data_IF_691117405584
#
_entry.id   IF_691117405584
#
_cell.length_a   1.000
_cell.length_b   1.000
_cell.length_c   1.000
_cell.angle_alpha   90.00
_cell.angle_beta   90.00
_cell.angle_gamma   90.00
#
_symmetry.space_group_name_H-M   'P 1'
#
loop_
_entity.id
_entity.type
_entity.pdbx_description
1 polymer ?
#
# COMPACT_ATOMS: atom_id res chain seq x y z
N UNK A 1 39.73 -8.39 -98.61
CA UNK A 1 39.18 -8.12 -97.86
C UNK A 1 39.19 -7.35 -96.75
N UNK A 2 37.94 -6.34 -96.48
CA UNK A 2 38.60 -5.17 -95.42
C UNK A 2 37.59 -5.64 -94.52
N UNK A 3 38.59 -5.21 -93.48
CA UNK A 3 37.78 -5.72 -91.69
C UNK A 3 38.02 -4.22 -91.22
N UNK A 4 37.02 -3.46 -90.66
CA UNK A 4 36.95 -1.85 -90.14
C UNK A 4 37.67 -2.03 -88.72
N UNK A 5 38.42 -1.25 -88.67
CA UNK A 5 37.74 -0.38 -86.75
C UNK A 5 36.83 0.05 -86.66
N UNK A 6 36.57 -0.26 -85.48
CA UNK A 6 35.28 0.42 -84.49
C UNK A 6 35.47 0.51 -83.29
N UNK A 7 36.01 2.48 -83.28
CA UNK A 7 35.85 2.86 -81.98
C UNK A 7 34.36 2.77 -81.02
N UNK A 8 34.70 2.96 -79.77
CA UNK A 8 33.28 2.88 -78.43
C UNK A 8 33.48 1.69 -78.04
N UNK A 9 33.68 1.39 -76.85
CA UNK A 9 32.90 2.08 -75.55
C UNK A 9 33.76 1.92 -74.46
N UNK A 10 35.00 2.66 -73.82
CA UNK A 10 34.35 3.79 -72.59
C UNK A 10 33.84 3.44 -71.47
N UNK A 11 35.04 2.97 -70.92
CA UNK A 11 34.43 3.44 -68.45
C UNK A 11 34.29 1.89 -68.14
N UNK A 12 35.37 1.32 -67.77
CA UNK A 12 34.67 0.44 -66.47
C UNK A 12 35.19 1.34 -65.14
N UNK A 13 34.25 2.59 -64.71
CA UNK A 13 34.51 2.84 -63.96
C UNK A 13 34.21 2.46 -62.40
N UNK A 14 34.91 1.87 -61.62
CA UNK A 14 34.81 1.62 -59.81
C UNK A 14 33.34 1.94 -59.38
N UNK A 15 32.92 0.68 -59.35
CA UNK A 15 31.42 0.01 -58.30
C UNK A 15 31.96 -0.11 -57.12
N UNK A 16 32.38 0.83 -56.08
CA UNK A 16 32.36 0.83 -54.95
C UNK A 16 30.91 0.53 -54.33
N UNK A 17 30.01 -0.62 -54.06
CA UNK A 17 28.93 -0.78 -53.23
C UNK A 17 28.64 -0.09 -51.88
N UNK A 18 28.63 1.42 -51.73
CA UNK A 18 28.23 1.40 -50.19
C UNK A 18 27.52 0.83 -49.67
N UNK A 19 27.51 -0.31 -48.70
CA UNK A 19 26.66 -1.22 -47.58
C UNK A 19 26.32 -0.35 -46.98
N UNK A 20 24.90 0.27 -47.00
CA UNK A 20 24.49 1.31 -45.45
C UNK A 20 24.43 0.52 -44.57
N UNK A 21 25.60 0.48 -43.55
CA UNK A 21 25.68 0.50 -42.02
C UNK A 21 24.79 0.78 -41.25
N UNK A 22 23.77 -0.43 -41.33
CA UNK A 22 22.24 -0.32 -40.42
C UNK A 22 22.99 -0.24 -39.25
N UNK A 23 22.88 0.27 -38.41
CA UNK A 23 23.43 0.64 -37.16
C UNK A 23 22.39 -0.09 -36.00
N UNK A 24 22.27 -0.98 -35.80
CA UNK A 24 21.23 -1.08 -34.58
C UNK A 24 20.95 -0.34 -33.82
N UNK A 25 19.47 0.31 -33.43
CA UNK A 25 18.94 0.99 -32.30
C UNK A 25 19.33 0.38 -31.03
N UNK A 26 20.04 1.26 -30.56
CA UNK A 26 20.22 0.77 -29.11
C UNK A 26 18.95 0.40 -28.36
N UNK A 27 18.83 -0.49 -28.13
CA UNK A 27 17.62 -1.10 -27.26
C UNK A 27 17.84 -0.20 -25.70
N UNK A 28 17.39 0.85 -25.45
CA UNK A 28 17.24 1.22 -24.35
C UNK A 28 17.29 0.15 -23.12
N UNK A 29 18.36 0.12 -21.99
CA UNK A 29 18.51 -0.60 -21.15
C UNK A 29 17.42 -0.16 -20.38
N UNK A 30 16.61 -1.66 -20.11
CA UNK A 30 15.18 -1.67 -19.30
C UNK A 30 16.35 -1.34 -17.68
N UNK A 31 16.02 -0.41 -16.52
CA UNK A 31 15.93 -0.49 -15.62
C UNK A 31 16.41 -1.77 -14.79
N UNK A 32 17.67 -1.33 -14.15
CA UNK A 32 18.48 -2.71 -13.43
C UNK A 32 16.71 -3.21 -12.41
N UNK A 33 16.89 -4.65 -11.88
CA UNK A 33 16.25 -4.84 -11.22
C UNK A 33 15.17 -6.07 -11.21
N UNK A 34 14.82 -6.66 -10.32
CA UNK A 34 13.39 -8.07 -10.23
C UNK A 34 12.54 -7.07 -10.67
N UNK A 35 11.85 -7.71 -11.56
CA UNK A 35 10.10 -7.62 -11.85
C UNK A 35 9.39 -8.10 -10.84
N UNK A 36 8.24 -7.47 -10.65
CA UNK A 36 7.68 -7.55 -9.48
C UNK A 36 6.13 -6.99 -10.09
N UNK A 37 5.30 -7.79 -10.92
CA UNK A 37 3.65 -7.71 -11.40
C UNK A 37 3.00 -7.73 -9.70
N UNK A 38 1.83 -6.64 -9.73
CA UNK A 38 0.89 -6.73 -8.90
C UNK A 38 0.07 -6.24 -9.20
N UNK A 39 -1.07 -6.94 -8.56
CA UNK A 39 -2.61 -6.84 -8.76
C UNK A 39 -3.44 -6.68 -7.23
N UNK A 40 -4.03 -5.12 -7.65
CA UNK A 40 -4.45 -4.09 -6.60
C UNK A 40 -5.59 -3.60 -7.10
N UNK A 41 -6.80 -2.86 -5.99
CA UNK A 41 -7.31 -2.15 -6.25
C UNK A 41 -6.56 -0.52 -6.50
N UNK A 42 -6.85 0.12 -7.60
CA UNK A 42 -6.13 1.47 -7.97
C UNK A 42 -6.49 2.27 -6.50
N UNK A 43 -7.28 2.23 -5.67
CA UNK A 43 -7.56 3.12 -4.57
C UNK A 43 -6.99 2.78 -3.53
N UNK A 44 -6.32 1.33 -3.55
CA UNK A 44 -5.64 0.88 -2.35
C UNK A 44 -4.65 1.60 -1.90
N UNK A 45 -3.77 2.68 -0.83
CA UNK A 45 -3.43 3.57 -0.53
C UNK A 45 -2.25 2.69 0.18
N UNK A 46 -2.38 1.77 1.16
CA UNK A 46 -1.20 1.07 1.79
C UNK A 46 -0.47 0.29 0.55
N UNK A 47 -1.59 0.04 -0.34
CA UNK A 47 -0.74 -0.96 -1.36
C UNK A 47 0.24 -0.24 -2.65
N UNK A 48 -0.55 1.14 -2.34
CA UNK A 48 0.73 2.24 -3.39
C UNK A 48 1.88 2.30 -2.12
N UNK A 49 1.67 2.40 -1.12
CA UNK A 49 2.84 2.92 -0.39
C UNK A 49 3.72 1.64 -0.48
N UNK A 50 3.50 0.31 -0.46
CA UNK A 50 4.02 -0.85 -0.57
C UNK A 50 5.03 -1.13 -1.67
N UNK A 51 4.54 -0.70 -2.95
CA UNK A 51 4.67 -0.33 -4.06
C UNK A 51 6.11 0.53 -3.88
N UNK A 52 5.82 1.95 -3.22
CA UNK A 52 6.89 2.83 -3.12
C UNK A 52 7.98 2.09 -2.37
N UNK A 53 7.71 1.38 -1.41
CA UNK A 53 8.51 0.31 -0.48
C UNK A 53 9.49 -0.65 -1.64
N UNK A 54 8.70 -1.05 -2.34
CA UNK A 54 9.62 -2.40 -3.58
C UNK A 54 10.79 -1.12 -4.24
N UNK A 55 10.16 -0.24 -4.86
CA UNK A 55 10.49 0.83 -5.66
C UNK A 55 11.57 1.78 -4.97
N UNK A 56 11.48 1.55 -3.75
CA UNK A 56 12.97 2.06 -3.20
C UNK A 56 14.21 1.32 -2.68
N UNK A 57 13.60 -0.04 -2.83
CA UNK A 57 14.19 -1.39 -2.66
C UNK A 57 14.85 -1.95 -4.08
N UNK A 58 14.86 -0.71 -5.23
CA UNK A 58 15.65 -1.51 -6.42
C UNK A 58 14.38 -2.46 -7.01
N UNK A 59 13.41 -2.92 -6.69
CA UNK A 59 12.51 -3.49 -7.55
C UNK A 59 11.84 -3.06 -8.26
N UNK A 60 11.82 -3.49 -9.26
CA UNK A 60 10.99 -2.93 -10.76
C UNK A 60 9.34 -3.39 -10.71
N UNK A 61 8.55 -2.30 -10.75
CA UNK A 61 7.13 -2.97 -10.12
C UNK A 61 6.11 -2.55 -11.23
N UNK A 62 5.15 -3.68 -11.76
CA UNK A 62 4.27 -3.58 -12.92
C UNK A 62 2.82 -3.62 -12.25
N UNK A 63 2.22 -2.55 -12.10
CA UNK A 63 0.75 -2.58 -11.32
C UNK A 63 -0.42 -3.02 -12.66
N UNK A 64 -1.32 -3.72 -11.53
CA UNK A 64 -2.54 -3.94 -12.06
C UNK A 64 -3.68 -3.48 -11.54
N UNK A 65 -4.59 -2.39 -11.92
CA UNK A 65 -5.61 -1.93 -10.97
C UNK A 65 -6.76 -2.70 -11.00
N UNK A 66 -6.80 -4.08 -10.98
CA UNK A 66 -7.77 -4.98 -11.04
C UNK A 66 -7.28 -6.19 -10.71
N UNK A 67 -8.32 -6.85 -10.46
CA UNK A 67 -8.25 -8.59 -10.84
C UNK A 67 -7.45 -9.15 -9.36
N UNK A 68 -7.11 -8.50 -8.14
CA UNK A 68 -6.21 -9.66 -6.98
C UNK A 68 -6.75 -10.46 -6.85
N UNK A 69 -8.05 -10.80 -6.34
CA UNK A 69 -9.28 -11.73 -6.31
C UNK A 69 -8.80 -13.39 -7.48
N UNK A 70 -9.10 -12.83 -8.05
CA UNK A 70 -8.53 -13.70 -9.42
C UNK A 70 -7.02 -13.99 -9.74
N UNK A 71 -6.29 -13.22 -9.46
CA UNK A 71 -4.84 -13.53 -9.73
C UNK A 71 -4.63 -14.79 -8.49
N UNK A 72 -4.98 -14.27 -6.86
CA UNK A 72 -4.83 -15.01 -6.38
C UNK A 72 -4.71 -16.46 -6.62
N UNK A 73 -6.64 -16.68 -6.62
CA UNK A 73 -6.89 -18.22 -6.78
C UNK A 73 -6.04 -18.41 -8.61
N UNK A 74 -5.62 -18.05 -9.42
CA UNK A 74 -4.59 -18.19 -10.78
C UNK A 74 -3.65 -18.92 -10.24
N UNK A 75 -2.97 -17.99 -9.11
CA UNK A 75 -1.53 -18.19 -8.46
C UNK A 75 -2.05 -19.46 -7.29
N UNK A 76 -2.56 -19.88 -7.18
CA UNK A 76 -3.36 -20.98 -6.33
C UNK A 76 -2.88 -20.87 -5.00
N UNK A 77 -2.74 -19.74 -4.71
CA UNK A 77 -3.12 -19.13 -3.49
C UNK A 77 -4.10 -19.69 -2.29
N UNK A 78 -4.18 -20.17 -1.19
CA UNK A 78 -4.98 -20.56 -0.63
C UNK A 78 -6.00 -19.48 0.58
N UNK A 79 -7.02 -18.94 0.17
CA UNK A 79 -7.67 -17.13 0.62
C UNK A 79 -7.51 -17.51 2.03
N UNK A 80 -6.92 -18.13 3.06
CA UNK A 80 -6.91 -18.15 4.27
C UNK A 80 -5.43 -17.21 4.43
N UNK A 81 -4.71 -17.25 3.22
CA UNK A 81 -3.36 -15.88 3.24
C UNK A 81 -3.46 -14.97 2.59
N UNK A 82 -4.98 -14.56 2.18
CA UNK A 82 -5.49 -13.39 1.96
C UNK A 82 -5.08 -11.88 2.06
N UNK A 83 -4.62 -11.06 1.29
CA UNK A 83 -4.44 -9.48 1.46
C UNK A 83 -4.98 -8.67 0.85
N UNK A 84 -4.63 -7.28 0.61
CA UNK A 84 -5.23 -6.65 0.23
C UNK A 84 -4.25 -6.12 -1.30
N UNK A 85 -3.38 -7.30 -1.83
CA UNK A 85 -3.14 -7.10 -2.99
C UNK A 85 -1.97 -8.43 -2.91
N UNK A 86 -1.92 -9.23 -4.71
CA UNK A 86 -1.60 -10.41 -5.14
C UNK A 86 -0.24 -9.74 -5.99
N UNK A 87 0.60 -10.30 -5.58
CA UNK A 87 1.75 -9.92 -6.84
C UNK A 87 2.58 -11.60 -7.21
N UNK A 88 3.37 -11.52 -8.75
CA UNK A 88 4.24 -12.67 -9.04
C UNK A 88 6.00 -11.48 -8.84
N UNK A 89 6.71 -12.33 -8.68
CA UNK A 89 7.96 -12.16 -8.51
C UNK A 89 9.14 -13.12 -8.73
N UNK A 90 10.01 -13.46 -10.13
CA UNK A 90 10.89 -14.57 -10.19
C UNK A 90 10.19 -16.08 -10.15
N UNK A 91 8.63 -16.13 -10.46
CA UNK A 91 7.60 -17.59 -10.48
C UNK A 91 7.48 -17.75 -9.23
N UNK A 92 7.33 -16.60 -8.36
CA UNK A 92 6.69 -16.90 -6.66
C UNK A 92 5.56 -16.12 -6.75
N UNK A 93 4.68 -16.58 -6.07
CA UNK A 93 3.47 -15.81 -5.62
C UNK A 93 3.90 -14.66 -3.99
N UNK A 94 3.45 -13.27 -4.11
CA UNK A 94 4.01 -12.29 -3.05
C UNK A 94 2.73 -11.83 -2.40
N UNK A 95 2.21 -12.36 -1.48
CA UNK A 95 0.64 -11.78 -0.97
C UNK A 95 1.01 -10.70 -0.13
N UNK A 96 -0.03 -9.82 0.03
CA UNK A 96 0.46 -8.74 1.25
C UNK A 96 1.78 -8.22 1.25
N UNK A 97 1.51 -7.26 2.49
CA UNK A 97 2.93 -6.30 2.96
C UNK A 97 3.77 -7.02 2.97
N UNK A 98 4.89 -8.25 1.84
CA UNK A 98 6.14 -8.99 2.74
C UNK A 98 7.07 -7.41 2.14
N UNK A 99 8.10 -7.64 3.53
CA UNK A 99 8.63 -6.81 3.10
C UNK A 99 10.27 -6.77 1.83
N UNK A 100 10.51 -6.16 1.05
CA UNK A 100 11.09 -5.51 -0.12
C UNK A 100 12.47 -6.86 0.16
N UNK A 101 12.89 -7.07 1.39
CA UNK A 101 14.54 -7.78 1.91
C UNK A 101 14.36 -9.07 2.03
N UNK A 102 12.30 -9.36 1.88
CA UNK A 102 12.47 -10.90 2.20
C UNK A 102 11.74 -11.39 0.85
N UNK A 103 11.80 -10.63 -0.19
CA UNK A 103 11.16 -10.65 -1.43
C UNK A 103 12.80 -11.08 -2.47
N UNK A 104 13.72 -9.89 -2.46
CA UNK A 104 14.86 -10.51 -2.28
C UNK A 104 15.41 -11.47 -1.97
N UNK A 105 15.57 -11.78 -0.30
CA UNK A 105 16.03 -13.13 -0.44
C UNK A 105 15.46 -14.32 -0.85
N UNK A 106 14.11 -14.56 -1.41
CA UNK A 106 13.35 -15.85 -1.49
C UNK A 106 13.81 -15.77 -3.31
N UNK A 107 14.12 -14.29 -3.98
CA UNK A 107 14.43 -14.55 -4.97
C UNK A 107 16.31 -15.18 -5.77
N UNK A 108 16.44 -14.78 -4.36
CA UNK A 108 18.07 -15.49 -4.53
C UNK A 108 18.54 -16.45 -4.06
N UNK A 109 18.04 -17.41 -2.63
CA UNK A 109 17.85 -18.38 -2.38
C UNK A 109 17.19 -19.33 -3.41
N UNK A 110 16.02 -19.24 -4.14
CA UNK A 110 15.43 -20.22 -4.90
C UNK A 110 15.00 -21.17 -4.06
N UNK A 111 13.73 -20.80 -2.63
CA UNK A 111 13.57 -22.29 -2.09
C UNK A 111 12.16 -22.64 -3.22
N UNK A 112 11.96 -24.28 -3.06
CA UNK A 112 10.98 -25.09 -3.39
C UNK A 112 10.02 -24.53 -2.73
N UNK A 113 8.96 -23.58 -3.46
CA UNK A 113 7.29 -22.91 -2.62
C UNK A 113 6.49 -22.68 -3.44
N UNK A 114 5.50 -22.00 -3.31
CA UNK A 114 4.71 -21.34 -3.77
C UNK A 114 4.82 -20.09 -3.86
N UNK A 115 5.31 -19.37 -2.76
CA UNK A 115 5.38 -17.88 -2.36
C UNK A 115 5.76 -17.84 -1.17
N UNK A 116 5.89 -16.21 -1.06
CA UNK A 116 5.83 -15.57 0.69
C UNK A 116 4.31 -15.24 0.62
N UNK A 117 4.00 -14.97 1.88
CA UNK A 117 2.36 -14.32 2.25
C UNK A 117 2.66 -13.36 3.72
N UNK A 118 2.12 -12.20 3.94
CA UNK A 118 1.87 -11.70 5.18
C UNK A 118 0.17 -11.32 4.97
N UNK A 119 -0.08 -12.56 5.38
CA UNK A 119 -2.18 -12.46 5.65
C UNK A 119 -2.64 -11.04 6.34
N UNK A 120 -3.57 -10.86 5.71
CA UNK A 120 -3.89 -9.71 6.36
C UNK A 120 -3.56 -8.15 5.75
N UNK A 121 -3.72 -7.17 7.04
CA UNK A 121 -3.17 -5.97 6.71
C UNK A 121 -2.36 -5.40 8.17
N UNK A 122 -1.36 -6.28 8.59
CA UNK A 122 -0.95 -5.78 10.09
C UNK A 122 -0.15 -4.67 10.34
N UNK A 123 -0.62 -3.91 11.11
CA UNK A 123 -0.10 -2.17 10.99
C UNK A 123 1.60 -2.55 11.25
N UNK A 124 2.60 -1.76 10.73
CA UNK A 124 3.48 -1.60 11.28
C UNK A 124 4.77 -2.65 9.83
N UNK A 125 3.99 -3.47 9.19
CA UNK A 125 4.44 -3.92 7.85
C UNK A 125 4.52 -2.89 6.65
N UNK A 126 5.17 -2.81 5.68
CA UNK A 126 5.67 -1.90 4.81
C UNK A 126 4.71 -1.40 3.99
N UNK A 127 4.25 -0.27 3.97
CA UNK A 127 3.13 0.23 3.40
C UNK A 127 1.67 0.04 4.63
N UNK A 128 1.71 -0.21 5.59
CA UNK A 128 1.33 -0.46 6.91
C UNK A 128 1.80 0.30 7.80
N UNK A 129 3.01 1.26 7.36
CA UNK A 129 3.54 1.57 8.68
C UNK A 129 4.27 3.04 8.56
N UNK A 130 3.05 3.82 7.56
CA UNK A 130 3.12 5.31 7.91
C UNK A 130 2.73 6.42 9.07
N UNK A 131 2.93 7.06 8.99
CA UNK A 131 2.13 8.29 9.78
C UNK A 131 0.66 8.23 10.45
N UNK A 132 0.13 7.41 9.35
CA UNK A 132 -1.72 7.28 9.36
C UNK A 132 -1.94 6.01 10.01
N UNK A 133 -0.82 5.45 10.62
CA UNK A 133 -1.11 4.68 12.02
C UNK A 133 -0.61 4.92 13.41
N UNK A 134 0.00 6.09 13.23
CA UNK A 134 0.64 6.65 14.53
C UNK A 134 1.47 5.69 15.37
N UNK A 135 2.61 5.14 15.04
CA UNK A 135 3.58 4.59 15.33
C UNK A 135 3.23 2.91 15.77
N UNK A 136 2.05 2.46 15.64
CA UNK A 136 1.59 1.12 15.91
C UNK A 136 2.37 0.04 15.25
N UNK A 137 3.39 -0.94 15.83
CA UNK A 137 3.75 -2.32 15.26
C UNK A 137 3.48 -3.05 15.75
N UNK A 138 1.90 -3.71 15.02
CA UNK A 138 1.56 -5.27 15.27
C UNK A 138 3.18 -6.17 14.90
N UNK A 139 2.90 -7.10 15.68
CA UNK A 139 4.02 -8.18 15.45
C UNK A 139 3.25 -9.03 14.20
N UNK A 140 4.16 -9.42 13.47
CA UNK A 140 3.39 -10.00 12.03
C UNK A 140 4.83 -11.56 11.68
N UNK A 141 4.42 -11.97 11.41
CA UNK A 141 4.94 -13.29 10.34
C UNK A 141 5.17 -12.71 9.14
N UNK A 142 6.66 -13.14 8.05
CA UNK A 142 6.27 -13.49 6.71
C UNK A 142 6.35 -14.86 6.78
N UNK A 143 5.32 -15.89 5.89
CA UNK A 143 5.03 -17.27 5.21
C UNK A 143 5.40 -17.85 4.42
N UNK A 144 6.62 -18.87 4.11
CA UNK A 144 6.58 -19.04 3.01
C UNK A 144 5.68 -20.48 2.61
N UNK A 145 4.63 -20.00 1.88
CA UNK A 145 3.92 -21.21 1.44
C UNK A 145 4.19 -21.92 0.32
N UNK A 146 3.98 -23.19 0.79
CA UNK A 146 4.35 -24.49 0.12
C UNK A 146 2.83 -24.69 -0.87
N UNK A 147 3.58 -25.54 -2.16
CA UNK A 147 2.78 -25.46 -3.45
C UNK A 147 1.19 -26.66 -3.03
N UNK A 148 1.56 -27.28 -1.52
CA UNK A 148 0.38 -28.31 -0.96
C UNK A 148 -0.25 -27.38 0.08
N UNK A 149 -0.28 -25.42 -0.07
CA UNK A 149 -0.85 -24.43 0.50
C UNK A 149 0.07 -24.66 1.87
N UNK A 150 0.34 -25.51 2.54
CA UNK A 150 0.92 -25.77 3.79
C UNK A 150 1.77 -24.46 4.28
N UNK A 151 2.31 -24.00 5.32
CA UNK A 151 3.21 -22.95 5.47
C UNK A 151 4.20 -23.22 6.47
N UNK A 152 5.15 -22.57 6.66
CA UNK A 152 5.85 -22.03 7.68
C UNK A 152 6.52 -20.85 7.65
N UNK A 153 6.74 -20.56 9.31
CA UNK A 153 7.61 -19.23 9.50
C UNK A 153 9.18 -18.74 8.28
N UNK A 154 9.35 -17.63 7.62
CA UNK A 154 10.30 -17.29 7.01
C UNK A 154 10.92 -16.29 7.70
N UNK A 155 10.13 -15.20 8.18
CA UNK A 155 10.71 -14.26 8.89
C UNK A 155 9.42 -13.67 10.03
N UNK A 156 10.11 -13.39 11.14
CA UNK A 156 9.60 -12.95 12.21
C UNK A 156 10.01 -11.26 12.55
N UNK A 157 8.69 -10.13 12.40
CA UNK A 157 8.38 -9.51 12.98
C UNK A 157 7.80 -8.79 14.26
N UNK A 158 8.67 -8.26 15.57
CA UNK A 158 8.36 -8.07 16.46
C UNK A 158 7.52 -6.85 16.22
N UNK A 159 6.17 -6.75 17.13
CA UNK A 159 5.40 -5.53 17.39
C UNK A 159 6.94 -4.64 18.12
N UNK A 160 6.26 -3.15 18.26
CA UNK A 160 6.44 -2.50 19.11
C UNK A 160 5.38 -1.57 20.26
N UNK A 161 5.77 -2.18 21.44
CA UNK A 161 4.70 -1.60 22.38
C UNK A 161 3.98 -2.29 23.28
N UNK A 162 3.91 -2.21 24.23
CA UNK A 162 3.68 -2.96 25.43
C UNK A 162 3.15 -4.47 25.24
N UNK A 163 3.85 -5.47 26.11
CA UNK A 163 3.45 -6.39 26.15
C UNK A 163 1.77 -6.91 26.93
N UNK A 164 1.08 -7.59 26.05
CA UNK A 164 -0.12 -7.96 26.73
C UNK A 164 0.30 -9.46 27.70
N UNK A 165 -0.08 -9.03 29.25
CA UNK A 165 -0.13 -9.91 30.11
C UNK A 165 -0.56 -11.50 29.40
N UNK A 166 0.00 -12.39 29.45
CA UNK A 166 -0.57 -13.54 28.95
C UNK A 166 -1.93 -13.65 29.30
N UNK A 167 -2.29 -13.97 28.23
CA UNK A 167 -4.41 -14.57 28.61
C UNK A 167 -4.37 -15.70 27.79
N UNK A 168 -4.53 -17.17 28.25
CA UNK A 168 -5.22 -18.19 27.67
C UNK A 168 -6.52 -17.87 27.13
N UNK A 169 -6.98 -18.54 25.90
CA UNK A 169 -8.45 -18.64 26.04
C UNK A 169 -9.22 -17.76 25.02
N UNK A 170 -9.55 -18.70 23.78
CA UNK A 170 -10.66 -18.45 23.09
C UNK A 170 -11.15 -17.04 21.86
N UNK A 171 -11.20 -17.55 20.60
CA UNK A 171 -12.02 -16.93 19.79
C UNK A 171 -13.32 -15.45 19.79
N UNK A 172 -12.98 -14.94 18.47
CA UNK A 172 -13.23 -14.54 17.49
C UNK A 172 -14.65 -12.88 18.11
N UNK A 173 -14.44 -11.88 17.92
CA UNK A 173 -15.47 -10.87 17.39
C UNK A 173 -14.81 -9.59 16.73
N UNK A 174 -15.02 -9.05 15.96
CA UNK A 174 -15.74 -7.59 16.31
C UNK A 174 -14.50 -5.91 15.43
N UNK A 175 -14.96 -5.76 14.31
CA UNK A 175 -14.47 -4.48 13.92
C UNK A 175 -14.60 -3.28 14.46
N UNK A 176 -13.42 -2.74 14.90
CA UNK A 176 -13.46 -1.81 15.88
C UNK A 176 -13.28 -0.13 15.04
N UNK A 177 -14.07 0.80 15.63
CA UNK A 177 -13.84 2.32 15.70
C UNK A 177 -12.65 2.42 16.33
N UNK A 178 -11.89 3.28 15.98
CA UNK A 178 -10.72 4.25 16.71
C UNK A 178 -11.01 5.40 17.43
N UNK A 179 -11.68 4.91 18.62
CA UNK A 179 -12.02 6.60 18.96
C UNK A 179 -10.66 6.65 19.61
N UNK A 180 -11.01 8.53 20.46
CA UNK A 180 -9.62 9.04 20.87
C UNK A 180 -10.22 8.31 22.49
N UNK A 181 -8.91 8.07 23.32
CA UNK A 181 -8.98 7.52 24.50
C UNK A 181 -8.83 8.92 25.51
N UNK A 182 -8.37 9.87 25.27
CA UNK A 182 -8.50 11.30 25.89
C UNK A 182 -9.94 12.07 25.91
N UNK A 183 -10.31 13.15 26.62
CA UNK A 183 -11.04 14.32 26.30
C UNK A 183 -10.00 15.05 25.17
N UNK A 184 -10.18 15.97 24.32
CA UNK A 184 -9.76 16.78 22.99
C UNK A 184 -10.30 18.17 23.45
N UNK A 185 -9.62 19.37 24.02
CA UNK A 185 -9.63 20.85 24.05
C UNK A 185 -10.39 21.38 22.40
N UNK A 186 -11.32 22.01 22.35
CA UNK A 186 -11.99 22.46 21.54
C UNK A 186 -12.64 23.66 21.43
N UNK A 187 -13.06 24.52 20.35
CA UNK A 187 -14.17 25.71 20.33
C UNK A 187 -15.01 25.32 19.21
N UNK A 188 -16.24 25.60 19.38
CA UNK A 188 -17.52 25.47 18.72
C UNK A 188 -16.89 26.58 17.74
N UNK A 189 -17.01 26.17 16.48
CA UNK A 189 -17.22 27.13 15.43
C UNK A 189 -18.80 27.55 14.72
N UNK A 190 -19.08 26.17 14.90
CA UNK A 190 -20.31 26.41 13.89
C UNK A 190 -21.10 25.00 14.10
N UNK A 191 -22.94 25.20 14.51
CA UNK A 191 -23.47 24.24 14.88
C UNK A 191 -24.21 24.07 13.25
N UNK A 192 -24.52 22.25 12.90
CA UNK A 192 -25.73 22.33 11.90
C UNK A 192 -26.58 21.16 12.56
N UNK A 193 -27.59 21.52 13.05
CA UNK A 193 -28.16 20.76 13.76
C UNK A 193 -29.36 19.50 12.82
N UNK A 194 -29.47 20.18 11.72
CA UNK A 194 -30.34 19.69 10.87
C UNK A 194 -29.40 18.37 10.02
N UNK A 195 -28.03 19.03 9.95
CA UNK A 195 -27.28 17.81 9.40
C UNK A 195 -26.58 17.01 10.30
N UNK A 196 -26.61 17.04 11.54
CA UNK A 196 -26.07 16.69 12.69
C UNK A 196 -24.63 16.33 12.79
N UNK A 197 -24.06 18.07 12.65
CA UNK A 197 -22.69 18.36 12.17
C UNK A 197 -22.36 19.24 13.56
N UNK A 198 -21.21 19.04 13.77
CA UNK A 198 -20.44 20.58 14.28
C UNK A 198 -19.00 20.63 13.97
N UNK A 199 -19.07 22.25 13.55
CA UNK A 199 -17.14 22.50 13.36
C UNK A 199 -16.77 22.84 14.64
N UNK A 200 -15.43 22.35 14.90
CA UNK A 200 -14.44 22.49 15.90
C UNK A 200 -13.45 23.26 15.77
N UNK A 201 -13.01 24.37 16.46
CA UNK A 201 -11.54 24.33 16.09
C UNK A 201 -11.11 23.40 17.38
N UNK A 202 -10.14 22.46 17.06
CA UNK A 202 -9.59 21.85 17.99
C UNK A 202 -7.95 21.48 18.00
N UNK A 203 -7.53 21.39 19.34
CA UNK A 203 -6.31 20.98 19.48
C UNK A 203 -5.76 20.06 18.80
N UNK A 204 -4.30 19.13 19.38
CA UNK A 204 -3.94 17.97 18.65
C UNK A 204 -4.77 16.89 18.97
N UNK A 205 -5.48 15.96 17.96
CA UNK A 205 -5.70 14.83 18.24
C UNK A 205 -5.09 13.82 17.81
N UNK A 206 -3.80 13.28 18.64
CA UNK A 206 -2.95 12.65 18.24
C UNK A 206 -3.61 10.84 18.12
N UNK A 207 -4.71 10.75 18.94
CA UNK A 207 -5.42 9.57 18.90
C UNK A 207 -6.05 9.18 17.31
N UNK A 208 -6.45 10.72 16.32
CA UNK A 208 -7.17 10.76 14.61
C UNK A 208 -5.79 10.90 14.10
N UNK A 209 -4.59 11.35 14.40
CA UNK A 209 -3.69 11.72 13.80
C UNK A 209 -3.87 13.47 12.77
N UNK A 210 -4.55 13.84 14.00
CA UNK A 210 -5.03 15.48 13.75
C UNK A 210 -4.17 16.78 14.02
N UNK A 211 -3.27 17.60 13.32
CA UNK A 211 -3.20 18.39 13.99
C UNK A 211 -4.26 19.31 14.36
N UNK A 212 -3.36 20.63 15.34
CA UNK A 212 -4.48 21.82 15.74
C UNK A 212 -4.89 22.06 13.99
N UNK A 213 -6.37 22.40 14.26
CA UNK A 213 -7.02 22.40 13.06
C UNK A 213 -8.48 23.18 13.50
N UNK A 214 -9.27 23.66 12.48
CA UNK A 214 -10.77 23.68 12.21
C UNK A 214 -11.40 22.74 11.11
N UNK A 215 -11.94 21.64 11.49
CA UNK A 215 -13.21 20.91 10.78
C UNK A 215 -14.11 20.65 11.40
N UNK A 216 -15.38 20.08 10.06
CA UNK A 216 -16.76 19.69 10.33
C UNK A 216 -16.29 18.16 11.13
N UNK A 217 -17.05 17.99 12.39
CA UNK A 217 -16.71 16.52 12.65
C UNK A 217 -18.38 16.50 12.75
N UNK A 218 -19.09 14.99 12.52
CA UNK A 218 -20.24 14.69 12.41
C UNK A 218 -20.91 14.19 14.30
N UNK A 219 -21.54 14.24 14.78
CA UNK A 219 -22.33 13.65 16.04
C UNK A 219 -23.11 12.86 16.28
N UNK A 220 -22.44 11.53 16.90
CA UNK A 220 -23.15 10.57 16.76
C UNK A 220 -24.75 10.65 17.72
N UNK A 221 -24.41 11.05 18.48
CA UNK A 221 -26.25 11.47 18.89
C UNK A 221 -26.62 13.15 18.69
N UNK A 222 -27.94 13.12 18.15
CA UNK A 222 -27.95 14.90 17.83
C UNK A 222 -28.13 15.68 19.66
N UNK A 223 -28.26 14.88 20.39
CA UNK A 223 -28.70 15.45 21.88
C UNK A 223 -27.74 16.34 22.09
N UNK A 224 -26.34 15.86 21.66
CA UNK A 224 -24.95 16.31 21.82
C UNK A 224 -24.84 17.53 20.96
N UNK A 225 -25.66 18.36 20.59
CA UNK A 225 -25.41 19.39 19.76
C UNK A 225 -26.55 20.52 20.94
N UNK A 226 -27.52 20.21 21.95
CA UNK A 226 -28.02 20.97 22.37
C UNK A 226 -27.79 21.72 23.25
N UNK A 227 -28.06 22.71 23.42
CA UNK A 227 -27.56 24.05 24.78
C UNK A 227 -25.85 24.16 24.04
N UNK A 228 -25.43 23.85 22.70
CA UNK A 228 -23.97 24.18 22.14
C UNK A 228 -24.12 25.53 21.77
N UNK A 229 -23.19 26.60 21.69
CA UNK A 229 -22.91 27.40 21.46
C UNK A 229 -22.01 28.41 20.14
N UNK A 230 -21.90 28.99 19.03
CA UNK A 230 -20.35 29.01 18.61
C UNK A 230 -19.82 30.25 19.63
N UNK A 231 -18.31 29.73 19.44
CA UNK A 231 -17.61 30.45 20.50
C UNK A 231 -17.31 29.72 21.98
N UNK A 232 -18.26 28.98 21.90
CA UNK A 232 -17.87 27.88 23.39
C UNK A 232 -17.06 27.36 23.14
N UNK A 233 -16.06 27.34 24.53
CA UNK A 233 -15.04 26.29 24.86
C UNK A 233 -15.59 24.97 25.30
N UNK A 234 -15.54 24.03 24.90
CA UNK A 234 -15.61 22.63 24.60
C UNK A 234 -14.69 21.71 25.12
N UNK A 235 -14.65 20.23 25.35
CA UNK A 235 -14.24 18.85 25.82
C UNK A 235 -14.72 18.30 25.15
N UNK A 236 -14.12 17.16 24.33
CA UNK A 236 -14.82 16.40 23.35
C UNK A 236 -14.09 15.21 23.15
N UNK A 237 -15.09 13.92 22.77
CA UNK A 237 -14.20 12.76 22.54
C UNK A 237 -14.51 12.29 20.76
N UNK A 238 -13.66 12.15 19.89
CA UNK A 238 -13.84 12.06 18.82
C UNK A 238 -13.42 10.38 18.29
N UNK A 239 -14.13 9.79 17.68
CA UNK A 239 -13.80 8.71 17.07
C UNK A 239 -13.81 8.93 15.10
N UNK A 240 -12.53 8.04 14.55
CA UNK A 240 -13.04 7.81 13.00
C UNK A 240 -14.11 6.46 13.20
N UNK A 241 -15.22 6.38 12.21
CA UNK A 241 -16.27 5.40 12.07
C UNK A 241 -16.48 5.51 10.71
N UNK A 242 -16.44 4.55 10.28
CA UNK A 242 -16.84 4.40 8.79
C UNK A 242 -15.94 5.26 7.60
N UNK A 243 -14.91 5.47 7.75
CA UNK A 243 -14.51 7.10 7.40
C UNK A 243 -14.54 8.34 7.68
N UNK A 244 -15.61 8.33 8.52
CA UNK A 244 -15.81 9.96 8.91
C UNK A 244 -15.51 9.67 10.87
N UNK A 245 -15.13 11.36 11.09
CA UNK A 245 -14.83 11.67 12.22
C UNK A 245 -16.09 12.16 13.26
N UNK A 246 -16.54 11.55 13.75
CA UNK A 246 -17.82 11.58 14.86
C UNK A 246 -17.68 11.93 16.13
N UNK A 247 -18.00 12.82 16.37
CA UNK A 247 -17.87 13.25 18.13
C UNK A 247 -18.81 12.24 18.54
N UNK A 248 -17.93 11.62 19.72
CA UNK A 248 -19.02 10.42 20.87
C UNK A 248 -19.82 11.20 22.13
N UNK A 249 -18.76 11.97 22.29
CA UNK A 249 -18.97 12.84 23.67
C UNK A 249 -18.70 14.02 23.74
N UNK A 250 -19.22 14.76 23.96
CA UNK A 250 -18.80 16.72 24.06
C UNK A 250 -19.31 17.10 25.50
N UNK A 251 -18.88 18.32 26.33
CA UNK A 251 -19.38 18.71 27.25
C UNK A 251 -18.54 20.16 26.81
N UNK A 252 -18.83 21.36 28.04
CA UNK A 252 -18.31 22.56 28.72
C UNK A 252 -17.11 22.27 29.06
N UNK A 253 -15.86 23.26 28.06
CA UNK A 253 -14.75 23.09 28.19
C UNK A 253 -14.35 24.70 29.39
N UNK A 254 -13.08 24.19 30.19
CA UNK A 254 -12.66 25.60 31.16
C UNK A 254 -12.74 26.87 30.14
#
# INVERSE_FOLDING_TARGET
MTLRTDPLRRALLAGLAALPLVRPAARAAEPPGPLVEVWKDPNCGCCNDWIAHLQAHGLRVRAHDTGNAAMRQRLGLPARYASCHTARAGGYVIEGHVPAPDILRLLRERPQALGLAVPGMPVGSPGMDGPEYGGRRDPYDVLLVQRDGSSRVWARYPGGGLRPVQAHGHELHGGGATATSGWVDGEVRRIDAAARKVTLRHGEIAALAMPPMTMVFQVHDAALLQGLQPGQRVRFRAARMNGAYVVTEIKPGP
#
